data_IF_953499093121
#
_entry.id   IF_953499093121
#
_cell.length_a   1.000
_cell.length_b   1.000
_cell.length_c   1.000
_cell.angle_alpha   90.00
_cell.angle_beta   90.00
_cell.angle_gamma   90.00
#
_symmetry.space_group_name_H-M   'P 1'
#
loop_
_entity.id
_entity.type
_entity.pdbx_description
1 polymer ?
#
# COMPACT_ATOMS: atom_id res chain seq x y z
N UNK A 1 -54.30 -11.83 20.88
CA UNK A 1 -52.56 -12.35 21.88
C UNK A 1 -52.17 -12.64 21.20
N UNK A 2 -50.84 -12.77 21.37
CA UNK A 2 -49.36 -12.23 20.70
C UNK A 2 -48.50 -14.26 20.92
N UNK A 3 -47.65 -14.37 19.93
CA UNK A 3 -46.64 -14.04 19.08
C UNK A 3 -46.63 -15.39 17.79
N UNK A 4 -46.20 -15.14 16.71
CA UNK A 4 -45.92 -16.00 15.63
C UNK A 4 -43.80 -15.95 15.67
N UNK A 5 -43.60 -17.69 16.08
CA UNK A 5 -41.84 -18.04 15.85
C UNK A 5 -41.99 -18.57 14.47
N UNK A 6 -40.82 -17.41 14.00
CA UNK A 6 -40.12 -17.88 12.41
C UNK A 6 -39.50 -18.45 12.33
N UNK A 7 -39.55 -19.49 11.55
CA UNK A 7 -38.43 -20.27 10.75
C UNK A 7 -36.99 -19.65 10.46
N UNK A 8 -35.93 -19.37 10.77
CA UNK A 8 -34.51 -18.94 10.45
C UNK A 8 -33.69 -19.70 10.86
N UNK A 9 -33.53 -20.80 9.96
CA UNK A 9 -32.40 -21.28 8.92
C UNK A 9 -30.87 -20.82 9.15
N UNK A 10 -30.24 -22.26 9.60
CA UNK A 10 -28.78 -22.40 9.68
C UNK A 10 -28.19 -21.32 8.38
N UNK A 11 -27.27 -20.45 8.67
CA UNK A 11 -26.43 -19.70 8.11
C UNK A 11 -25.18 -20.05 8.74
N UNK A 12 -24.36 -20.99 7.89
CA UNK A 12 -23.09 -21.36 7.39
C UNK A 12 -22.53 -20.12 7.24
N UNK A 13 -21.33 -19.94 7.51
CA UNK A 13 -20.53 -18.66 7.34
C UNK A 13 -20.52 -18.46 6.33
N UNK A 14 -20.94 -16.63 5.73
CA UNK A 14 -20.68 -16.60 4.55
C UNK A 14 -18.98 -16.65 4.47
N UNK A 15 -18.94 -17.14 2.73
CA UNK A 15 -17.54 -17.18 3.02
C UNK A 15 -17.19 -16.01 1.78
N UNK A 16 -16.83 -15.34 2.63
CA UNK A 16 -16.21 -13.43 2.23
C UNK A 16 -15.21 -13.59 0.98
N UNK A 17 -15.90 -13.47 -0.01
CA UNK A 17 -14.43 -13.69 -1.07
C UNK A 17 -14.16 -12.03 -0.94
N UNK A 18 -14.03 -11.57 0.05
CA UNK A 18 -12.97 -10.63 0.09
C UNK A 18 -11.52 -11.25 -0.24
N UNK A 19 -10.46 -10.53 -0.93
CA UNK A 19 -9.48 -10.95 -1.18
C UNK A 19 -8.60 -10.66 -0.12
N UNK A 20 -8.49 -11.99 0.36
CA UNK A 20 -7.30 -11.61 2.43
C UNK A 20 -6.52 -10.91 1.95
N UNK A 21 -6.70 -10.47 3.45
CA UNK A 21 -4.96 -9.39 3.95
C UNK A 21 -3.95 -10.38 3.57
N UNK A 22 -4.05 -11.47 3.67
CA UNK A 22 -2.81 -12.56 3.31
C UNK A 22 -2.38 -12.66 1.82
N UNK A 23 -3.88 -12.64 0.78
CA UNK A 23 -3.40 -12.70 -0.47
C UNK A 23 -2.80 -11.41 -1.16
N UNK A 24 -3.43 -10.02 -0.76
CA UNK A 24 -3.06 -8.53 -1.07
C UNK A 24 -1.84 -8.47 -0.06
N UNK A 25 -1.17 -8.66 0.67
CA UNK A 25 -0.14 -9.05 1.28
C UNK A 25 0.97 -9.86 0.39
N UNK A 26 0.52 -11.31 0.53
CA UNK A 26 1.46 -12.03 -0.81
C UNK A 26 1.84 -10.81 -2.44
N UNK A 27 0.59 -10.25 -2.94
CA UNK A 27 0.71 -9.81 -4.30
C UNK A 27 1.51 -8.88 -4.05
N UNK A 28 1.46 -8.17 -3.14
CA UNK A 28 2.78 -6.84 -2.46
C UNK A 28 3.90 -7.02 -2.91
N UNK A 29 4.31 -8.22 -1.77
CA UNK A 29 5.66 -9.03 -1.90
C UNK A 29 5.96 -9.62 -3.23
N UNK A 30 4.99 -10.07 -4.03
CA UNK A 30 5.97 -10.47 -5.82
C UNK A 30 5.66 -9.22 -6.38
N UNK A 31 5.10 -8.50 -6.35
CA UNK A 31 5.13 -7.16 -6.90
C UNK A 31 6.15 -6.67 -6.26
N UNK A 32 7.14 -6.42 -4.92
CA UNK A 32 8.23 -6.28 -5.12
C UNK A 32 9.65 -6.89 -5.52
N UNK A 33 9.28 -8.06 -5.66
CA UNK A 33 10.31 -9.06 -6.07
C UNK A 33 10.71 -8.22 -7.65
N UNK A 34 9.28 -8.40 -7.94
CA UNK A 34 9.36 -8.12 -9.69
C UNK A 34 9.65 -6.89 -9.98
N UNK A 35 10.00 -5.53 -8.95
CA UNK A 35 10.20 -4.35 -9.34
C UNK A 35 11.81 -4.28 -9.05
N UNK A 36 12.27 -5.73 -7.94
CA UNK A 36 13.85 -5.34 -7.69
C UNK A 36 14.62 -6.05 -9.08
N UNK A 37 13.79 -6.98 -9.45
CA UNK A 37 14.39 -7.77 -10.82
C UNK A 37 14.47 -6.42 -11.80
N UNK A 38 13.69 -5.81 -12.25
CA UNK A 38 13.49 -4.81 -12.98
C UNK A 38 14.72 -3.27 -12.70
N UNK A 39 14.81 -3.19 -11.08
CA UNK A 39 15.42 -2.20 -10.65
C UNK A 39 17.14 -2.61 -11.26
N UNK A 40 17.55 -3.82 -11.40
CA UNK A 40 18.73 -4.40 -11.64
C UNK A 40 19.12 -4.54 -13.19
N UNK A 41 17.89 -4.59 -13.72
CA UNK A 41 18.42 -4.56 -15.16
C UNK A 41 17.98 -3.05 -15.79
N UNK A 42 17.56 -2.39 -15.38
CA UNK A 42 17.33 -0.72 -15.15
C UNK A 42 19.09 -0.24 -14.90
N UNK A 43 19.71 -0.80 -13.46
CA UNK A 43 20.97 -0.33 -13.34
C UNK A 43 22.17 -0.95 -14.06
N UNK A 44 21.96 -1.81 -15.14
CA UNK A 44 22.91 -2.43 -15.61
C UNK A 44 22.59 -1.62 -17.21
N UNK A 45 21.80 -1.21 -17.62
CA UNK A 45 21.47 -0.34 -18.52
C UNK A 45 21.39 1.41 -17.93
N UNK A 46 21.37 1.65 -16.89
CA UNK A 46 22.09 3.00 -16.14
C UNK A 46 23.61 3.21 -16.40
N UNK A 47 24.16 2.06 -16.11
CA UNK A 47 25.84 2.32 -16.11
C UNK A 47 26.56 1.79 -17.61
N UNK A 48 25.35 1.80 -18.83
CA UNK A 48 25.80 2.44 -20.17
C UNK A 48 26.21 3.57 -20.66
N UNK A 49 25.81 4.71 -19.38
CA UNK A 49 26.32 5.91 -19.82
C UNK A 49 25.05 6.82 -20.72
N UNK A 50 23.64 6.60 -20.73
CA UNK A 50 22.79 7.21 -21.57
C UNK A 50 22.13 9.00 -21.05
N UNK A 51 22.92 9.53 -19.82
CA UNK A 51 21.99 10.72 -19.72
C UNK A 51 23.18 12.30 -19.24
N UNK A 52 23.13 12.92 -20.55
CA UNK A 52 23.41 14.13 -20.51
C UNK A 52 22.80 15.40 -19.62
N UNK A 53 21.45 15.25 -19.56
CA UNK A 53 21.16 16.65 -18.96
C UNK A 53 20.95 16.68 -17.60
N UNK A 54 21.93 17.78 -17.05
CA UNK A 54 22.34 18.04 -16.08
C UNK A 54 20.81 19.15 -15.23
N UNK A 55 19.72 19.49 -16.19
CA UNK A 55 18.87 19.83 -15.87
C UNK A 55 17.52 19.14 -15.32
N UNK A 56 17.74 17.53 -15.88
CA UNK A 56 16.46 16.66 -15.35
C UNK A 56 17.02 16.43 -14.01
N UNK A 57 18.20 16.19 -14.07
CA UNK A 57 18.72 15.53 -12.52
C UNK A 57 18.61 17.00 -11.45
N UNK A 58 18.66 17.92 -11.72
CA UNK A 58 17.90 18.88 -11.16
C UNK A 58 16.69 19.05 -10.34
N UNK A 59 15.70 18.92 -11.48
CA UNK A 59 13.99 18.71 -11.54
C UNK A 59 13.50 17.43 -11.01
N UNK A 60 14.99 16.39 -11.07
CA UNK A 60 14.44 14.85 -10.16
C UNK A 60 14.84 15.43 -8.41
N UNK A 61 16.38 15.72 -8.53
CA UNK A 61 16.33 15.97 -7.13
C UNK A 61 14.90 16.94 -6.41
N UNK A 62 14.49 18.08 -7.00
CA UNK A 62 13.37 18.54 -6.71
C UNK A 62 12.09 18.26 -6.35
N UNK A 63 11.71 17.32 -7.71
CA UNK A 63 10.81 16.79 -6.59
C UNK A 63 10.64 15.18 -6.24
N UNK A 64 11.92 14.51 -5.64
CA UNK A 64 12.17 13.95 -4.67
C UNK A 64 11.86 14.71 -3.51
N UNK A 65 12.64 15.97 -3.42
CA UNK A 65 12.47 16.49 -1.98
C UNK A 65 10.89 16.70 -1.21
N UNK A 66 10.42 17.35 -2.30
CA UNK A 66 8.97 17.53 -2.53
C UNK A 66 8.36 15.84 -2.04
N UNK A 67 8.28 15.24 -2.61
CA UNK A 67 7.63 13.67 -2.37
C UNK A 67 8.32 12.89 -1.09
N UNK A 68 9.78 13.47 -0.71
CA UNK A 68 9.71 12.98 0.74
C UNK A 68 9.23 14.04 1.77
N UNK A 69 9.04 15.00 1.84
CA UNK A 69 8.18 16.21 2.29
C UNK A 69 6.98 15.66 2.47
N UNK A 70 5.99 14.83 1.62
CA UNK A 70 4.37 14.60 1.86
C UNK A 70 5.15 13.23 2.61
N UNK A 71 6.10 12.32 1.66
CA UNK A 71 5.92 11.13 2.90
C UNK A 71 5.86 11.49 4.12
N UNK A 72 6.89 12.44 4.88
CA UNK A 72 6.73 13.27 6.24
C UNK A 72 5.52 13.19 6.74
N UNK A 73 4.43 13.82 5.92
CA UNK A 73 3.27 14.40 6.60
C UNK A 73 2.27 13.19 6.15
N UNK A 74 2.28 12.24 5.28
CA UNK A 74 1.43 11.15 5.31
C UNK A 74 1.50 9.98 6.66
N UNK A 75 3.23 10.11 6.89
CA UNK A 75 3.69 9.23 7.83
C UNK A 75 3.06 9.77 9.18
N UNK A 76 2.89 11.00 9.78
CA UNK A 76 2.26 11.85 10.74
C UNK A 76 1.18 11.00 11.24
N UNK A 77 0.20 11.42 9.72
CA UNK A 77 -1.35 11.49 9.30
C UNK A 77 -1.71 9.94 9.58
N UNK A 78 -1.01 8.81 9.27
CA UNK A 78 -0.88 7.00 9.65
C UNK A 78 -0.88 6.68 10.99
N UNK A 79 0.37 7.88 11.54
CA UNK A 79 0.26 7.48 13.22
C UNK A 79 -0.63 8.17 14.13
N UNK A 80 -1.38 9.59 13.44
CA UNK A 80 -2.34 10.20 14.29
C UNK A 80 -3.71 9.29 14.63
N UNK A 81 -4.17 8.66 12.66
CA UNK A 81 -5.36 7.85 12.53
C UNK A 81 -5.33 6.37 13.07
N UNK A 82 -4.06 5.84 13.43
CA UNK A 82 -3.71 4.61 14.51
C UNK A 82 -3.72 4.68 15.79
N UNK A 83 -3.70 6.12 16.43
CA UNK A 83 -3.58 6.60 17.80
C UNK A 83 -5.41 6.88 17.53
N UNK A 84 -6.06 6.94 17.27
CA UNK A 84 -7.60 7.85 17.59
C UNK A 84 -7.76 6.42 17.39
N UNK A 85 -7.63 5.58 16.62
CA UNK A 85 -8.56 3.74 16.53
C UNK A 85 -8.30 3.24 17.75
N UNK A 86 -7.12 3.59 18.17
CA UNK A 86 -6.88 3.07 19.87
C UNK A 86 -7.75 3.66 20.82
N UNK A 87 -7.66 4.59 21.04
CA UNK A 87 -8.72 5.55 21.55
C UNK A 87 -9.94 4.93 21.26
N UNK A 88 -10.83 4.90 20.45
CA UNK A 88 -12.18 4.67 20.40
C UNK A 88 -12.25 3.03 20.63
N UNK A 89 -11.24 2.10 21.31
CA UNK A 89 -11.45 0.63 21.67
C UNK A 89 -11.35 0.54 22.86
N UNK A 90 -11.00 1.61 23.68
CA UNK A 90 -10.94 1.59 25.22
C UNK A 90 -12.51 2.51 25.63
#
# INVERSE_FOLDING_TARGET
MIQPGQRITEQKPVDDQSVGFGDLLKQAIDEVNSLDQQSSDMKTKLVTGQIDDIAQVMIAAEKSNIAFQLTLQIRNKVIEAYQEIMRMQI
#
